data_IF_149700510387
#
_entry.id   IF_149700510387
#
_cell.length_a   1.000
_cell.length_b   1.000
_cell.length_c   1.000
_cell.angle_alpha   90.00
_cell.angle_beta   90.00
_cell.angle_gamma   90.00
#
_symmetry.space_group_name_H-M   'P 1'
#
loop_
_entity.id
_entity.type
_entity.pdbx_description
1 polymer ?
#
# COMPACT_ATOMS: atom_id res chain seq x y z
N UNK A 1 5.66 -23.65 -7.44
CA UNK A 1 5.32 -22.03 -6.75
C UNK A 1 4.26 -22.90 -5.17
N UNK A 2 4.67 -22.19 -4.41
CA UNK A 2 3.85 -23.40 -3.39
C UNK A 2 2.31 -22.25 -3.09
N UNK A 3 1.12 -22.97 -2.92
CA UNK A 3 -0.20 -22.20 -2.98
C UNK A 3 0.06 -20.55 -1.54
N UNK A 4 -0.52 -19.95 -1.48
CA UNK A 4 -0.38 -19.08 -0.59
C UNK A 4 -1.06 -19.50 0.81
N UNK A 5 -0.91 -19.65 2.32
CA UNK A 5 -1.93 -19.84 3.44
C UNK A 5 -3.30 -19.29 3.33
N UNK A 6 -3.58 -18.17 2.84
CA UNK A 6 -4.49 -17.70 2.91
C UNK A 6 -5.35 -16.80 1.22
N UNK A 7 -6.03 -16.21 1.53
CA UNK A 7 -6.95 -15.58 0.19
C UNK A 7 -5.81 -13.88 0.39
N UNK A 8 -4.95 -14.27 -0.61
CA UNK A 8 -3.77 -13.31 -0.71
C UNK A 8 -4.80 -11.58 -0.97
N UNK A 9 -5.97 -12.11 -2.09
CA UNK A 9 -6.92 -10.74 -2.83
C UNK A 9 -7.56 -10.20 -1.68
N UNK A 10 -8.59 -10.94 -1.02
CA UNK A 10 -9.14 -10.47 0.15
C UNK A 10 -8.46 -10.11 1.45
N UNK A 11 -7.54 -10.56 1.68
CA UNK A 11 -6.04 -9.84 2.76
C UNK A 11 -5.74 -9.00 2.50
N UNK A 12 -5.80 -7.83 0.84
CA UNK A 12 -4.78 -6.78 0.74
C UNK A 12 -5.86 -6.09 0.38
N UNK A 13 -7.54 -6.28 0.48
CA UNK A 13 -8.08 -5.78 0.25
C UNK A 13 -8.97 -4.83 1.93
N UNK A 14 -7.98 -4.98 2.54
CA UNK A 14 -8.65 -4.40 3.71
C UNK A 14 -7.65 -3.13 4.63
N UNK A 15 -8.50 -2.10 4.67
CA UNK A 15 -7.86 -0.86 5.21
C UNK A 15 -6.40 -1.26 6.25
N UNK A 16 -5.72 -1.55 5.81
CA UNK A 16 -4.23 -2.07 6.71
C UNK A 16 -3.01 -0.85 5.90
N UNK A 17 -2.06 -0.81 6.66
CA UNK A 17 -1.06 -0.65 6.44
C UNK A 17 0.40 -1.68 5.90
N UNK A 18 1.03 -0.51 4.77
CA UNK A 18 2.02 -1.38 4.67
C UNK A 18 3.31 -0.58 4.48
N UNK A 19 3.71 -1.57 4.96
CA UNK A 19 5.65 -0.48 4.98
C UNK A 19 6.61 -0.79 3.81
N UNK A 20 7.19 0.23 3.27
CA UNK A 20 7.74 -0.20 2.18
C UNK A 20 9.11 0.54 2.42
N UNK A 21 10.03 -1.02 1.96
CA UNK A 21 11.99 -0.58 2.44
C UNK A 21 12.39 -0.02 0.76
N UNK A 22 13.20 1.16 1.28
CA UNK A 22 13.96 0.86 -0.19
C UNK A 22 15.37 1.12 0.06
N UNK A 23 16.31 0.93 -0.54
CA UNK A 23 17.69 1.38 -1.06
C UNK A 23 18.08 2.18 -0.24
N UNK A 24 19.16 1.94 0.81
CA UNK A 24 19.46 2.93 1.53
C UNK A 24 20.49 2.76 3.22
N UNK A 25 19.63 1.44 4.20
CA UNK A 25 17.73 0.98 3.64
C UNK A 25 17.48 2.13 4.43
N UNK A 26 16.25 2.17 3.77
CA UNK A 26 14.60 2.84 3.84
C UNK A 26 13.85 2.81 4.49
N UNK A 27 12.81 2.67 5.53
CA UNK A 27 11.53 1.81 5.78
C UNK A 27 10.25 3.13 5.69
N UNK A 28 8.88 3.19 5.59
CA UNK A 28 8.04 3.74 5.79
C UNK A 28 6.71 3.22 5.58
N UNK A 29 5.66 3.30 6.90
CA UNK A 29 4.35 3.37 6.52
C UNK A 29 3.62 4.39 5.43
N UNK A 30 2.85 3.20 4.48
CA UNK A 30 2.22 3.99 3.52
C UNK A 30 0.74 3.26 3.10
N UNK A 31 -0.41 3.94 3.15
CA UNK A 31 -1.70 3.38 2.58
C UNK A 31 -1.40 3.48 0.97
N UNK A 32 -2.10 1.89 0.47
CA UNK A 32 -1.97 1.54 -0.46
C UNK A 32 -3.38 1.10 -0.91
N UNK A 33 -3.28 0.70 -2.42
CA UNK A 33 -4.37 0.12 -3.05
C UNK A 33 -3.56 -1.28 -3.59
N UNK A 34 -4.21 -2.51 -3.22
CA UNK A 34 -3.97 -3.85 -4.62
C UNK A 34 -5.28 -3.88 -5.42
N UNK A 35 -4.70 -3.44 -6.42
CA UNK A 35 -5.65 -4.17 -7.83
C UNK A 35 -4.87 -3.83 -8.78
N UNK A 36 -5.82 -4.93 -9.89
CA UNK A 36 -4.61 -4.91 -10.58
C UNK A 36 -3.21 -6.09 -10.82
N UNK A 37 -3.36 -6.61 -10.08
CA UNK A 37 -2.30 -7.59 -9.48
C UNK A 37 -1.13 -6.55 -9.07
N UNK A 38 -0.83 -5.10 -8.43
CA UNK A 38 -0.15 -4.35 -8.07
C UNK A 38 -0.56 -3.76 -6.90
N UNK A 39 0.37 -3.38 -6.07
CA UNK A 39 0.38 -2.25 -5.41
C UNK A 39 0.29 -0.69 -5.82
N UNK A 40 -0.66 0.51 -5.20
CA UNK A 40 -0.52 1.32 -5.79
C UNK A 40 -0.31 2.30 -4.42
N UNK A 41 0.74 3.24 -4.44
CA UNK A 41 0.70 4.29 -3.17
C UNK A 41 1.07 5.55 -3.85
N UNK A 42 0.56 6.49 -3.12
CA UNK A 42 0.76 7.89 -3.86
C UNK A 42 2.60 8.80 -3.36
N UNK A 43 2.96 9.50 -4.00
CA UNK A 43 4.08 9.51 -4.22
C UNK A 43 4.01 11.04 -4.81
N UNK A 44 5.34 11.64 -4.92
CA UNK A 44 5.76 13.02 -5.74
C UNK A 44 6.99 13.36 -5.02
N UNK A 45 7.23 14.92 -6.04
CA UNK A 45 8.58 15.29 -5.66
C UNK A 45 8.53 16.11 -4.28
N UNK A 46 7.53 15.86 -3.38
CA UNK A 46 7.23 16.67 -2.08
C UNK A 46 7.60 15.57 -0.90
N UNK A 47 7.60 13.96 -1.37
CA UNK A 47 7.97 13.31 -0.47
C UNK A 47 9.63 12.44 -1.10
N UNK A 48 10.37 11.92 -0.07
CA UNK A 48 11.38 11.55 -0.07
C UNK A 48 11.38 10.18 -0.87
N UNK A 49 10.76 9.24 -0.86
CA UNK A 49 10.35 7.99 -1.26
C UNK A 49 10.44 8.18 -3.08
N UNK A 50 9.57 9.39 -3.39
CA UNK A 50 9.96 9.32 -4.88
C UNK A 50 11.45 10.01 -5.53
N UNK A 51 12.15 10.42 -4.86
CA UNK A 51 13.19 10.27 -4.89
C UNK A 51 14.87 9.26 -4.73
N UNK A 52 14.26 8.13 -4.08
CA UNK A 52 14.68 7.05 -3.82
C UNK A 52 14.25 5.82 -4.72
N UNK A 53 13.01 6.12 -5.01
CA UNK A 53 12.90 5.11 -6.08
C UNK A 53 13.30 5.62 -7.63
N UNK A 54 13.52 6.72 -7.72
CA UNK A 54 14.06 7.46 -9.05
C UNK A 54 15.43 6.41 -8.67
N UNK A 55 16.20 6.97 -7.77
CA UNK A 55 17.86 6.15 -7.85
C UNK A 55 17.48 5.19 -7.75
N UNK A 56 16.73 4.36 -7.28
CA UNK A 56 17.26 2.84 -7.49
C UNK A 56 15.28 2.41 -6.70
N UNK A 57 14.89 1.76 -7.96
CA UNK A 57 13.50 1.92 -7.71
C UNK A 57 13.25 -0.05 -7.26
N UNK A 58 14.32 -0.79 -6.90
CA UNK A 58 13.89 -1.61 -5.96
C UNK A 58 13.92 -1.58 -4.70
N UNK A 59 12.45 -1.90 -4.58
CA UNK A 59 11.89 -2.07 -3.06
C UNK A 59 11.15 -3.22 -2.62
N UNK A 60 10.73 -3.54 -1.34
CA UNK A 60 10.35 -4.54 -0.71
C UNK A 60 9.27 -3.72 -0.11
N UNK A 61 8.34 -4.36 0.16
CA UNK A 61 6.83 -4.08 0.89
C UNK A 61 6.30 -5.35 1.95
N UNK A 62 6.03 -4.86 2.65
CA UNK A 62 5.51 -5.86 3.66
C UNK A 62 4.27 -5.36 4.09
N UNK A 63 2.83 -5.97 4.35
CA UNK A 63 1.73 -5.67 4.56
C UNK A 63 1.21 -6.94 5.21
N UNK A 64 0.79 -6.77 6.71
CA UNK A 64 0.61 -7.48 7.87
C UNK A 64 -0.84 -7.54 9.35
N UNK A 65 -1.11 -8.32 9.56
CA UNK A 65 -2.29 -8.26 10.41
C UNK A 65 -1.47 -8.54 12.22
N UNK A 66 -2.17 -8.32 13.34
CA UNK A 66 -1.77 -9.48 14.28
C UNK A 66 -3.33 -8.85 15.76
N UNK A 67 -3.60 -9.61 15.33
CA UNK A 67 -5.19 -9.56 16.35
C UNK A 67 -4.19 -10.13 17.45
N UNK A 68 -4.03 -9.99 18.79
CA UNK A 68 -4.02 -10.91 20.00
C UNK A 68 -5.30 -11.25 20.68
N UNK A 69 -6.42 -10.85 20.30
CA UNK A 69 -7.30 -11.20 20.39
C UNK A 69 -7.46 -12.74 19.99
N UNK A 70 -7.86 -12.79 19.13
CA UNK A 70 -7.98 -14.10 17.78
C UNK A 70 -6.87 -14.83 17.92
N UNK A 71 -6.03 -14.28 17.67
CA UNK A 71 -4.12 -15.22 17.50
C UNK A 71 -4.46 -15.16 16.03
N UNK A 72 -4.90 -14.39 15.38
CA UNK A 72 -4.68 -14.05 13.66
C UNK A 72 -3.60 -13.21 13.50
N UNK A 73 -2.64 -13.85 12.73
CA UNK A 73 -1.36 -13.16 12.39
C UNK A 73 -0.97 -13.84 10.79
N UNK A 74 -1.28 -12.71 9.81
CA UNK A 74 -1.13 -12.82 8.63
C UNK A 74 -0.09 -11.53 8.37
N UNK A 75 0.79 -11.85 7.16
CA UNK A 75 1.69 -11.47 6.57
C UNK A 75 1.76 -11.74 4.90
N UNK A 76 1.97 -10.63 4.10
CA UNK A 76 2.40 -10.54 3.07
C UNK A 76 3.89 -10.01 2.23
N UNK A 77 4.47 -10.06 1.85
CA UNK A 77 5.94 -9.75 1.77
C UNK A 77 6.32 -9.81 0.26
N UNK A 78 6.13 -8.44 -0.29
CA UNK A 78 6.56 -8.28 -1.45
C UNK A 78 7.45 -7.88 -2.08
N UNK A 79 8.35 -8.01 -3.18
CA UNK A 79 9.50 -7.71 -3.80
C UNK A 79 9.57 -7.30 -5.65
N UNK A 80 10.02 -6.22 -5.72
CA UNK A 80 9.79 -5.78 -7.52
C UNK A 80 10.52 -4.59 -7.66
N UNK A 81 10.09 -4.02 -8.67
CA UNK A 81 10.71 -2.69 -9.21
C UNK A 81 9.83 -1.62 -9.27
N UNK A 82 9.31 -0.64 -8.40
CA UNK A 82 8.85 0.15 -8.35
C UNK A 82 8.67 0.90 -9.86
N UNK A 83 7.83 1.51 -10.12
CA UNK A 83 7.45 2.52 -11.25
C UNK A 83 6.58 3.55 -10.92
N UNK A 84 6.74 4.70 -11.29
CA UNK A 84 6.44 6.05 -10.95
C UNK A 84 4.92 6.45 -12.37
N UNK A 85 3.63 6.55 -11.66
CA UNK A 85 3.09 6.87 -13.17
C UNK A 85 1.92 7.72 -13.17
N UNK A 86 1.38 7.99 -13.44
CA UNK A 86 0.58 9.09 -13.37
C UNK A 86 -0.25 9.63 -12.72
N UNK A 87 -0.68 10.43 -11.61
CA UNK A 87 -1.91 10.16 -10.84
C UNK A 87 -3.24 10.48 -11.69
N UNK A 88 -4.56 9.41 -11.50
CA UNK A 88 -5.51 9.53 -11.61
C UNK A 88 -6.79 9.85 -10.33
N UNK A 89 -7.67 10.49 -10.42
CA UNK A 89 -8.59 10.61 -9.37
C UNK A 89 -9.40 9.82 -9.17
N UNK A 90 -9.51 8.57 -10.07
CA UNK A 90 -10.52 7.47 -9.90
C UNK A 90 -9.79 6.71 -9.14
N UNK A 91 -8.73 6.08 -8.98
CA UNK A 91 -8.00 4.99 -7.95
C UNK A 91 -8.07 6.01 -7.40
N UNK A 92 -7.40 7.39 -6.95
CA UNK A 92 -7.13 8.14 -5.87
C UNK A 92 -8.50 8.15 -4.77
N UNK A 93 -9.89 7.71 -5.01
CA UNK A 93 -11.25 8.19 -5.10
C UNK A 93 -11.24 6.47 -4.28
N UNK A 94 -10.67 5.37 -4.88
CA UNK A 94 -10.58 4.14 -4.08
C UNK A 94 -10.24 4.04 -2.96
N UNK A 95 -8.76 4.30 -3.26
CA UNK A 95 -7.93 4.44 -2.13
C UNK A 95 -8.72 5.09 -1.19
N UNK A 96 -8.98 6.26 -1.06
CA UNK A 96 -9.32 7.10 0.08
C UNK A 96 -10.58 6.60 0.68
N UNK A 97 -11.64 6.09 -0.23
CA UNK A 97 -12.93 5.46 0.28
C UNK A 97 -12.69 4.28 0.96
N UNK A 98 -11.61 3.17 0.98
CA UNK A 98 -10.96 2.30 1.65
C UNK A 98 -10.68 2.31 2.89
N UNK A 99 -10.07 3.71 3.14
CA UNK A 99 -9.24 3.98 4.30
C UNK A 99 -10.47 5.25 5.11
N UNK A 100 -11.25 5.73 4.83
CA UNK A 100 -12.09 6.75 5.60
C UNK A 100 -13.41 6.58 4.89
N UNK A 101 -13.98 5.34 4.42
CA UNK A 101 -15.23 5.29 4.29
C UNK A 101 -15.64 5.95 2.72
N UNK A 102 -17.11 5.38 2.89
CA UNK A 102 -17.99 6.13 1.05
C UNK A 102 -18.33 7.55 1.48
N UNK A 103 -18.79 8.14 2.58
CA UNK A 103 -19.40 9.90 2.34
C UNK A 103 -17.72 10.92 3.53
N UNK A 104 -17.39 11.17 1.66
CA UNK A 104 -16.22 11.99 1.47
C UNK A 104 -16.45 13.60 2.67
N UNK A 105 -18.10 13.94 2.69
CA UNK A 105 -18.00 14.75 3.84
C UNK A 105 -17.65 14.59 5.49
N UNK A 106 -17.70 13.44 5.76
CA UNK A 106 -16.48 13.05 6.66
C UNK A 106 -15.21 12.59 6.95
N UNK A 107 -14.80 12.87 5.81
CA UNK A 107 -12.79 12.94 5.86
C UNK A 107 -12.55 14.05 6.47
N UNK A 108 -11.10 14.06 6.71
CA UNK A 108 -10.32 15.23 7.21
C UNK A 108 -10.11 16.22 5.83
N UNK A 109 -10.29 17.25 5.89
CA UNK A 109 -10.02 18.45 4.63
C UNK A 109 -8.84 17.79 3.96
N UNK A 110 -8.05 17.61 4.37
CA UNK A 110 -6.75 17.20 4.48
C UNK A 110 -6.33 15.96 3.13
N UNK A 111 -6.96 14.98 3.09
CA UNK A 111 -7.56 14.11 2.36
C UNK A 111 -8.42 14.48 0.78
N UNK A 112 -8.85 15.49 1.07
CA UNK A 112 -10.10 15.92 -0.04
C UNK A 112 -9.43 16.42 -0.99
N UNK A 113 -8.25 17.45 -0.84
CA UNK A 113 -7.48 17.96 -1.93
C UNK A 113 -6.54 17.05 -3.01
N UNK A 114 -6.76 15.77 -2.62
CA UNK A 114 -6.01 14.97 -3.07
C UNK A 114 -7.09 14.29 -4.33
N UNK A 115 -8.13 15.14 -4.19
CA UNK A 115 -9.54 14.78 -5.59
C UNK A 115 -9.63 16.04 -5.95
N UNK A 116 -9.88 16.92 -5.42
CA UNK A 116 -10.76 18.48 -5.71
C UNK A 116 -9.54 19.03 -6.53
N UNK A 117 -8.52 19.39 -5.89
CA UNK A 117 -7.54 19.97 -5.96
C UNK A 117 -6.29 19.30 -7.23
N UNK A 118 -6.00 20.00 -7.63
CA UNK A 118 -5.06 19.48 -8.97
C UNK A 118 -3.67 18.98 -8.66
N UNK A 119 -3.48 17.33 -8.85
CA UNK A 119 -2.72 17.31 -7.58
C UNK A 119 -1.74 17.11 -8.99
N UNK A 120 -1.47 17.04 -10.10
CA UNK A 120 -0.78 16.91 -11.31
C UNK A 120 0.01 18.19 -11.30
N UNK A 121 -0.39 18.96 -10.82
CA UNK A 121 0.38 20.31 -10.52
C UNK A 121 1.64 20.08 -9.67
N UNK A 122 0.96 19.70 -8.28
CA UNK A 122 2.09 19.39 -7.47
C UNK A 122 3.38 18.05 -7.49
N UNK A 123 2.90 17.26 -8.63
CA UNK A 123 3.61 16.77 -9.57
C UNK A 123 3.15 15.07 -8.58
N UNK A 124 2.18 15.55 -8.35
CA UNK A 124 1.81 13.84 -7.43
C UNK A 124 1.22 12.48 -8.61
N UNK A 125 1.96 11.44 -7.86
CA UNK A 125 2.10 10.44 -8.81
C UNK A 125 1.74 8.82 -7.93
N UNK A 126 1.44 8.06 -8.86
CA UNK A 126 1.61 6.43 -8.11
C UNK A 126 2.82 6.23 -8.27
N UNK A 127 3.20 5.59 -7.38
CA UNK A 127 4.28 4.46 -6.75
C UNK A 127 3.21 3.04 -7.36
N UNK A 128 3.67 2.14 -8.49
CA UNK A 128 3.24 1.40 -8.96
C UNK A 128 4.20 -0.04 -8.67
N UNK A 129 3.58 -1.20 -7.87
CA UNK A 129 4.42 -2.08 -7.93
C UNK A 129 4.13 -3.70 -7.95
N UNK A 130 4.10 -3.92 -9.07
CA UNK A 130 3.98 -5.45 -9.32
C UNK A 130 5.21 -6.29 -9.31
N UNK A 131 4.48 -7.32 -7.86
CA UNK A 131 5.48 -7.95 -7.23
C UNK A 131 6.17 -8.86 -8.36
N UNK A 132 7.45 -8.86 -8.47
CA UNK A 132 8.57 -10.03 -8.70
C UNK A 132 8.48 -11.18 -7.89
N UNK A 133 8.46 -11.29 -6.84
CA UNK A 133 7.89 -12.35 -5.65
C UNK A 133 7.37 -11.86 -4.66
N UNK A 134 5.78 -12.75 -4.49
CA UNK A 134 5.18 -12.32 -2.98
C UNK A 134 4.70 -13.48 -2.17
N UNK A 135 5.21 -13.75 -1.02
CA UNK A 135 5.32 -14.64 -0.65
C UNK A 135 4.29 -14.08 0.82
N UNK A 136 2.90 -15.03 0.55
CA UNK A 136 1.68 -14.97 2.09
C UNK A 136 2.47 -15.52 3.12
N UNK A 137 1.94 -15.69 4.30
CA UNK A 137 2.53 -16.62 5.52
C UNK A 137 1.12 -16.54 6.40
N UNK A 138 0.92 -17.50 7.11
CA UNK A 138 -0.16 -17.56 7.92
C UNK A 138 0.35 -18.31 9.05
N UNK A 139 0.53 -16.71 10.27
CA UNK A 139 1.36 -16.89 11.85
C UNK A 139 0.54 -17.69 12.58
N UNK A 140 -0.57 -17.32 12.59
CA UNK A 140 -1.55 -17.45 13.45
C UNK A 140 -1.61 -18.88 14.31
N UNK A 141 -1.95 -18.57 15.59
CA UNK A 141 -2.28 -19.17 16.77
C UNK A 141 -3.21 -19.50 17.83
N UNK A 142 -3.34 -20.59 18.30
CA UNK A 142 -4.27 -20.45 19.72
C UNK A 142 -4.54 -19.64 20.48
N UNK A 143 -5.49 -19.06 20.89
CA UNK A 143 -5.50 -18.52 21.90
C UNK A 143 -6.30 -19.33 22.93
N UNK A 144 -5.12 -18.97 24.16
CA UNK A 144 -5.73 -19.94 25.39
C UNK A 144 -7.40 -19.19 25.92
N UNK A 145 -7.81 -20.05 26.22
CA UNK A 145 -9.57 -19.50 27.01
C UNK A 145 -9.71 -19.14 27.40
#
# INVERSE_FOLDING_TARGET
MASPDFDVDAFLQQPLTARIATSGPTVRPVWFLWEEGAFWTLTGPWARLFDRVKDDPSVALVVDECDLVTGRVRQVIARGRAELVPFDVVRGRRKLVRYLGVDEALWDARFVHYLHDDPGERGTMWLRLVPASLTATDLSYSVAP
#
